data_IF_520469861876
#
_entry.id   IF_520469861876
#
_cell.length_a   1.000
_cell.length_b   1.000
_cell.length_c   1.000
_cell.angle_alpha   90.00
_cell.angle_beta   90.00
_cell.angle_gamma   90.00
#
_symmetry.space_group_name_H-M   'P 1'
#
loop_
_entity.id
_entity.type
_entity.pdbx_description
1 polymer ?
#
# COMPACT_ATOMS: atom_id res chain seq x y z
N UNK A 1 -8.82 -20.28 98.54
CA UNK A 1 -8.95 -19.45 97.45
C UNK A 1 -8.37 -19.74 95.95
N UNK A 2 -9.30 -20.22 95.26
CA UNK A 2 -9.29 -21.12 93.69
C UNK A 2 -9.34 -20.00 92.66
N UNK A 3 -7.90 -19.40 92.27
CA UNK A 3 -7.90 -18.56 90.50
C UNK A 3 -8.31 -19.46 89.53
N UNK A 4 -9.33 -19.26 88.55
CA UNK A 4 -9.16 -19.80 87.83
C UNK A 4 -8.78 -18.81 86.12
N UNK A 5 -7.92 -19.55 85.94
CA UNK A 5 -7.51 -18.98 84.56
C UNK A 5 -8.14 -19.20 83.31
N UNK A 6 -8.45 -18.08 82.33
CA UNK A 6 -9.62 -18.24 81.29
C UNK A 6 -8.34 -18.47 79.95
N UNK A 7 -8.48 -19.01 79.45
CA UNK A 7 -7.12 -19.02 77.92
C UNK A 7 -8.51 -19.15 76.89
N UNK A 8 -8.06 -17.57 76.53
CA UNK A 8 -8.49 -16.97 75.10
C UNK A 8 -7.88 -17.42 73.84
N UNK A 9 -8.42 -18.26 73.10
CA UNK A 9 -8.02 -18.55 71.55
C UNK A 9 -8.21 -17.37 70.89
N UNK A 10 -7.42 -16.64 70.17
CA UNK A 10 -7.62 -16.10 68.97
C UNK A 10 -7.52 -17.04 67.95
N UNK A 11 -8.60 -16.81 66.72
CA UNK A 11 -8.30 -17.21 65.73
C UNK A 11 -7.53 -16.63 64.99
N UNK A 12 -6.27 -16.66 64.27
CA UNK A 12 -5.69 -15.68 63.30
C UNK A 12 -6.38 -16.09 61.77
N UNK A 13 -7.87 -15.36 61.41
CA UNK A 13 -7.52 -15.73 59.85
C UNK A 13 -6.82 -14.81 58.96
N UNK A 14 -5.37 -16.20 58.43
CA UNK A 14 -5.24 -15.55 57.47
C UNK A 14 -5.66 -15.32 56.30
N UNK A 15 -6.39 -13.83 55.58
CA UNK A 15 -6.63 -13.57 54.65
C UNK A 15 -5.81 -13.79 53.40
N UNK A 16 -5.83 -14.68 52.31
CA UNK A 16 -4.84 -15.02 51.48
C UNK A 16 -5.68 -13.97 50.27
N UNK A 17 -5.05 -12.74 50.07
CA UNK A 17 -5.29 -11.60 49.20
C UNK A 17 -4.24 -12.24 48.23
N UNK A 18 -5.09 -13.03 46.68
CA UNK A 18 -4.79 -13.28 45.96
C UNK A 18 -4.25 -12.26 45.11
N UNK A 19 -3.63 -11.83 44.68
CA UNK A 19 -3.16 -10.40 43.87
C UNK A 19 -3.26 -11.26 42.83
N UNK A 20 -4.34 -11.26 41.96
CA UNK A 20 -4.69 -11.54 40.18
C UNK A 20 -3.68 -10.47 39.94
N UNK A 21 -2.45 -11.05 39.39
CA UNK A 21 -1.50 -9.66 38.53
C UNK A 21 -2.75 -9.37 37.23
N UNK A 22 -3.13 -8.33 37.35
CA UNK A 22 -3.69 -8.03 36.20
C UNK A 22 -2.04 -8.47 35.04
N UNK A 23 -2.89 -9.14 34.21
CA UNK A 23 -1.58 -9.14 33.03
C UNK A 23 -2.15 -7.63 31.94
N UNK A 24 -1.04 -7.00 32.37
CA UNK A 24 -1.13 -5.82 30.83
C UNK A 24 -0.90 -6.48 29.79
N UNK A 25 -2.77 -5.97 29.10
CA UNK A 25 -3.18 -6.18 27.71
C UNK A 25 -1.73 -6.67 26.78
N UNK A 26 -1.38 -7.87 26.24
CA UNK A 26 -0.27 -7.31 24.95
C UNK A 26 -0.75 -6.31 24.22
N UNK A 27 0.27 -5.35 23.72
CA UNK A 27 0.24 -5.10 22.39
C UNK A 27 1.32 -4.81 21.43
N UNK A 28 0.51 -5.21 20.68
CA UNK A 28 1.42 -5.26 18.86
C UNK A 28 1.67 -3.44 18.33
N UNK A 29 3.04 -3.77 18.73
CA UNK A 29 3.32 -1.95 17.51
C UNK A 29 3.36 -2.19 16.24
N UNK A 30 3.34 -0.74 15.99
CA UNK A 30 3.23 -0.62 14.26
C UNK A 30 3.40 0.53 14.12
N UNK A 31 4.88 0.54 13.36
CA UNK A 31 5.63 1.80 13.09
C UNK A 31 5.19 2.22 11.85
N UNK A 32 5.03 3.71 11.54
CA UNK A 32 4.66 4.10 10.80
C UNK A 32 5.40 5.71 9.98
N UNK A 33 6.31 5.37 9.38
CA UNK A 33 7.19 5.91 8.73
C UNK A 33 5.91 7.02 7.77
N UNK A 34 5.62 7.70 8.60
CA UNK A 34 4.58 8.90 7.42
C UNK A 34 5.18 10.09 6.98
N UNK A 35 4.57 10.75 6.10
CA UNK A 35 4.57 12.21 5.50
C UNK A 35 3.88 12.25 5.07
N UNK A 36 3.62 13.83 5.82
CA UNK A 36 2.40 14.57 6.05
C UNK A 36 2.50 16.16 5.65
N UNK A 37 3.42 16.46 5.13
CA UNK A 37 4.05 17.45 4.79
C UNK A 37 4.98 17.36 3.82
N UNK A 38 5.68 18.44 3.27
CA UNK A 38 5.87 18.60 1.85
C UNK A 38 5.11 18.86 0.23
N UNK A 39 5.47 18.67 -0.69
CA UNK A 39 4.91 18.51 -2.26
C UNK A 39 4.21 16.93 -1.96
N UNK A 40 3.90 15.73 -1.24
CA UNK A 40 3.59 14.92 -1.16
C UNK A 40 2.42 14.54 -0.22
N UNK A 41 2.20 15.85 0.98
CA UNK A 41 1.72 15.87 2.00
C UNK A 41 0.25 15.04 2.42
N UNK A 42 -0.33 15.56 1.25
CA UNK A 42 -1.74 15.41 0.76
C UNK A 42 -1.66 14.07 0.79
N UNK A 43 -1.16 13.66 -0.29
CA UNK A 43 -1.45 12.32 -0.52
C UNK A 43 -1.43 11.34 1.03
N UNK A 44 -0.28 11.45 1.65
CA UNK A 44 0.56 10.95 2.72
C UNK A 44 -0.75 10.90 3.91
N UNK A 45 -0.89 12.41 4.02
CA UNK A 45 -2.07 12.63 4.72
C UNK A 45 -3.55 11.80 4.81
N UNK A 46 -3.95 11.48 3.58
CA UNK A 46 -5.19 10.24 3.03
C UNK A 46 -4.86 9.13 3.82
N UNK A 47 -3.55 8.42 3.02
CA UNK A 47 -3.16 7.38 3.43
C UNK A 47 -2.90 6.75 5.09
N UNK A 48 -1.68 7.58 5.40
CA UNK A 48 -1.69 7.29 7.12
C UNK A 48 -3.24 7.62 7.64
N UNK A 49 -3.57 8.73 7.61
CA UNK A 49 -5.24 9.06 8.04
C UNK A 49 -5.97 7.44 7.94
N UNK A 50 -6.25 6.78 6.95
CA UNK A 50 -6.77 5.50 7.00
C UNK A 50 -6.58 4.58 7.29
N UNK A 51 -5.17 4.86 7.39
CA UNK A 51 -4.35 3.42 7.99
C UNK A 51 -4.85 3.26 9.96
N UNK A 52 -4.15 4.47 9.93
CA UNK A 52 -4.65 4.80 11.79
C UNK A 52 -6.00 4.39 12.10
N UNK A 53 -7.13 5.17 11.11
CA UNK A 53 -8.39 4.77 11.18
C UNK A 53 -8.78 3.40 11.33
N UNK A 54 -8.07 2.70 10.77
CA UNK A 54 -8.36 1.31 10.56
C UNK A 54 -8.01 0.43 11.75
N UNK A 55 -6.89 0.84 12.09
CA UNK A 55 -6.30 0.31 13.23
C UNK A 55 -6.81 0.64 14.35
N UNK A 56 -7.49 1.81 14.36
CA UNK A 56 -8.35 2.28 15.60
C UNK A 56 -9.68 1.76 15.92
N UNK A 57 -9.94 1.72 14.43
CA UNK A 57 -11.47 0.49 14.31
C UNK A 57 -11.04 -0.68 15.11
N UNK A 58 -10.45 -1.27 14.68
CA UNK A 58 -10.10 -2.69 14.87
C UNK A 58 -9.93 -2.95 17.10
N UNK A 59 -9.07 -1.68 17.58
CA UNK A 59 -9.16 -1.46 18.63
C UNK A 59 -10.35 -0.73 19.36
N UNK A 60 -11.34 -0.21 19.03
CA UNK A 60 -12.45 0.29 19.45
C UNK A 60 -13.69 -0.31 19.22
N UNK A 61 -13.73 -1.20 18.03
CA UNK A 61 -15.20 -1.93 17.72
C UNK A 61 -14.77 -3.30 18.33
N UNK A 62 -13.25 -4.09 17.89
CA UNK A 62 -13.25 -5.56 18.41
C UNK A 62 -12.27 -5.57 19.85
N UNK A 63 -12.07 -4.69 20.69
CA UNK A 63 -10.77 -4.83 21.30
C UNK A 63 -9.28 -5.02 21.19
N UNK A 64 -9.19 -4.80 19.66
CA UNK A 64 -7.99 -5.56 19.17
C UNK A 64 -7.86 -7.06 18.46
N UNK A 65 -6.84 -7.04 18.30
CA UNK A 65 -6.80 -8.32 17.50
C UNK A 65 -6.92 -9.51 18.57
N UNK A 66 -7.88 -10.32 18.55
CA UNK A 66 -8.25 -11.16 19.84
C UNK A 66 -7.58 -10.80 20.29
N UNK A 67 -7.68 -9.37 21.05
CA UNK A 67 -7.66 -9.18 22.53
C UNK A 67 -6.25 -8.09 22.73
N UNK A 68 -5.27 -8.36 21.69
CA UNK A 68 -4.23 -7.65 21.76
C UNK A 68 -4.72 -6.54 21.01
N UNK A 69 -4.23 -4.97 21.72
CA UNK A 69 -4.46 -4.05 21.21
C UNK A 69 -3.15 -3.53 19.89
N UNK A 70 -3.91 -2.90 19.18
CA UNK A 70 -2.63 -2.14 18.21
C UNK A 70 -2.56 -0.52 18.86
N UNK A 71 -0.99 -0.66 18.92
CA UNK A 71 -0.04 0.57 18.96
C UNK A 71 1.01 1.40 17.72
N UNK A 72 0.68 2.10 18.22
CA UNK A 72 1.64 3.03 17.05
C UNK A 72 2.38 4.54 16.94
N UNK A 73 3.53 4.57 16.22
CA UNK A 73 3.97 5.78 16.57
C UNK A 73 4.31 6.23 15.03
N UNK A 74 4.00 7.84 14.76
CA UNK A 74 4.25 8.05 13.27
C UNK A 74 6.07 8.58 13.39
N UNK A 75 6.46 8.65 12.50
CA UNK A 75 7.80 9.06 12.15
C UNK A 75 7.93 9.82 11.02
N UNK A 76 8.01 11.38 10.64
CA UNK A 76 7.88 11.75 9.56
C UNK A 76 9.27 12.11 8.91
N UNK A 77 8.83 11.36 7.65
CA UNK A 77 9.84 11.31 6.89
C UNK A 77 10.20 12.09 5.61
N UNK A 78 8.92 13.48 5.49
CA UNK A 78 9.16 14.46 4.29
C UNK A 78 8.98 13.62 3.00
N UNK A 79 9.08 12.21 2.71
CA UNK A 79 9.06 11.23 2.01
C UNK A 79 10.68 11.34 0.94
N UNK A 80 11.78 11.46 2.45
CA UNK A 80 13.12 11.54 2.22
C UNK A 80 13.79 10.35 2.44
N UNK A 81 14.37 9.53 1.75
CA UNK A 81 14.94 8.53 1.89
C UNK A 81 16.02 8.22 3.07
N UNK A 82 17.02 9.17 3.12
CA UNK A 82 17.83 9.54 4.79
C UNK A 82 16.70 9.52 5.84
N UNK A 83 15.42 10.59 6.31
CA UNK A 83 15.02 10.43 6.85
C UNK A 83 13.84 8.51 6.96
N UNK A 84 13.62 8.44 6.06
CA UNK A 84 13.01 7.07 6.26
C UNK A 84 13.96 6.07 6.89
N UNK A 85 15.18 6.30 5.96
CA UNK A 85 16.44 5.03 7.10
C UNK A 85 16.23 5.68 8.41
N UNK A 86 16.01 6.39 8.91
CA UNK A 86 16.35 7.20 10.51
C UNK A 86 14.82 6.79 11.19
N UNK A 87 14.30 6.78 10.70
CA UNK A 87 12.16 6.73 11.22
C UNK A 87 12.40 5.20 11.02
N UNK A 88 13.23 4.01 10.21
CA UNK A 88 13.09 2.43 10.56
C UNK A 88 14.06 2.09 11.36
N UNK A 89 14.93 2.52 12.15
CA UNK A 89 16.14 2.61 13.10
C UNK A 89 15.73 2.90 14.00
N UNK A 90 14.70 4.18 14.15
CA UNK A 90 14.10 4.49 15.21
C UNK A 90 12.67 3.57 15.65
N UNK A 91 12.01 2.75 15.00
CA UNK A 91 10.60 2.42 15.14
C UNK A 91 10.87 0.88 15.17
N UNK A 92 12.06 0.17 14.91
CA UNK A 92 12.51 -1.31 14.15
C UNK A 92 12.24 -2.00 15.45
N UNK A 93 12.64 -1.25 16.74
CA UNK A 93 12.66 -2.23 18.43
C UNK A 93 11.91 -2.20 19.18
N UNK A 94 10.95 -0.94 19.00
CA UNK A 94 9.78 -0.73 19.85
C UNK A 94 8.74 -1.49 19.59
N UNK A 95 7.61 -1.58 20.83
CA UNK A 95 7.21 -2.57 21.54
C UNK A 95 8.29 -3.43 22.09
N UNK A 96 6.91 -4.41 22.33
CA UNK A 96 7.53 -5.84 23.34
C UNK A 96 7.71 -7.02 22.68
N UNK A 97 7.41 -7.08 21.30
CA UNK A 97 8.18 -7.94 20.06
C UNK A 97 9.08 -7.19 18.99
N UNK A 98 9.20 -6.22 19.43
CA UNK A 98 9.59 -5.12 18.02
C UNK A 98 8.35 -4.35 17.16
N UNK A 99 8.67 -3.93 16.50
CA UNK A 99 7.75 -3.29 14.79
C UNK A 99 7.48 -4.53 14.34
N UNK A 100 5.95 -4.95 14.48
CA UNK A 100 5.32 -5.85 13.58
C UNK A 100 5.79 -6.26 12.11
N UNK A 101 5.71 -5.03 11.29
CA UNK A 101 5.79 -4.95 9.72
C UNK A 101 6.10 -3.57 9.66
N UNK A 102 6.82 -3.34 8.59
CA UNK A 102 7.59 -1.68 7.80
C UNK A 102 6.75 -1.60 6.50
N UNK A 103 6.04 -0.52 6.61
CA UNK A 103 5.38 0.04 5.22
C UNK A 103 5.95 1.33 4.82
N UNK A 104 6.74 1.61 4.67
CA UNK A 104 6.91 3.42 3.67
C UNK A 104 6.23 3.94 2.79
N UNK A 105 5.21 3.11 2.08
CA UNK A 105 4.59 4.06 0.89
C UNK A 105 5.74 5.04 0.11
N UNK A 106 6.52 4.81 0.08
CA UNK A 106 8.05 5.20 -0.93
C UNK A 106 8.72 4.55 -1.39
N UNK A 107 8.98 4.18 -2.57
CA UNK A 107 9.97 3.44 -3.35
C UNK A 107 11.18 3.78 -2.77
N UNK A 108 11.74 4.65 -3.05
CA UNK A 108 12.68 5.12 -3.04
C UNK A 108 13.29 4.95 -1.14
N UNK A 109 12.72 5.14 -0.22
CA UNK A 109 12.64 4.63 0.85
C UNK A 109 12.91 2.84 1.10
N UNK A 110 11.82 2.45 0.71
CA UNK A 110 12.26 0.85 0.18
C UNK A 110 13.51 0.41 0.18
N UNK A 111 13.88 0.84 -1.59
CA UNK A 111 15.57 0.83 -1.91
C UNK A 111 16.49 0.87 -0.57
N UNK A 112 15.81 1.90 0.40
CA UNK A 112 16.93 2.13 1.23
C UNK A 112 17.22 1.59 2.62
N UNK A 113 16.27 0.77 2.51
CA UNK A 113 16.11 -0.37 3.76
C UNK A 113 15.88 -2.11 3.53
N UNK A 114 15.72 -2.17 2.16
CA UNK A 114 16.04 -3.56 1.56
C UNK A 114 16.47 -4.64 2.20
N UNK A 115 17.89 -4.22 2.52
CA UNK A 115 18.25 -5.07 3.26
C UNK A 115 18.26 -5.26 4.23
N UNK A 116 18.13 -4.16 5.30
CA UNK A 116 17.75 -4.08 6.86
C UNK A 116 16.94 -5.05 7.63
N UNK A 117 15.78 -4.41 5.99
CA UNK A 117 14.38 -5.47 6.79
C UNK A 117 14.76 -6.75 6.78
N UNK A 118 15.78 -7.49 5.72
CA UNK A 118 15.57 -9.38 5.91
C UNK A 118 16.73 -9.33 7.47
N UNK A 119 17.74 -8.72 7.42
CA UNK A 119 18.46 -8.74 8.43
C UNK A 119 18.19 -8.55 9.56
N UNK A 120 17.07 -7.66 10.24
CA UNK A 120 16.18 -7.03 11.23
C UNK A 120 14.90 -8.30 11.49
N UNK A 121 14.45 -9.00 10.80
CA UNK A 121 13.78 -10.05 10.16
C UNK A 121 12.29 -9.50 10.46
N UNK A 122 12.19 -8.06 9.95
CA UNK A 122 10.70 -7.73 9.80
C UNK A 122 10.24 -7.35 8.37
N UNK A 123 8.97 -7.74 8.14
CA UNK A 123 8.69 -8.07 6.51
C UNK A 123 8.42 -6.65 6.26
N UNK A 124 8.28 -6.48 4.68
CA UNK A 124 8.11 -4.82 4.49
C UNK A 124 7.21 -5.13 3.74
N UNK A 125 5.98 -4.59 3.62
CA UNK A 125 5.05 -4.77 3.04
C UNK A 125 5.14 -2.91 2.00
N UNK A 126 4.67 -3.39 0.76
CA UNK A 126 4.74 -2.21 -0.37
C UNK A 126 3.52 -2.47 -0.98
N UNK A 127 2.72 -2.26 -0.53
CA UNK A 127 1.24 -2.23 -1.75
C UNK A 127 1.29 -1.07 -2.66
N UNK A 128 1.40 -1.75 -3.91
CA UNK A 128 1.27 -1.19 -5.20
C UNK A 128 2.24 0.14 -5.89
N UNK A 129 3.61 -0.35 -4.55
CA UNK A 129 4.90 0.25 -5.13
C UNK A 129 6.22 -0.53 -4.83
N UNK A 130 7.26 -0.26 -5.47
CA UNK A 130 8.47 -0.57 -5.67
C UNK A 130 8.92 -1.01 -4.25
N UNK A 131 10.17 -2.62 -4.58
CA UNK A 131 10.67 -3.03 -5.65
C UNK A 131 9.40 -4.07 -6.53
N UNK A 132 9.57 -3.73 -7.72
CA UNK A 132 8.40 -4.82 -8.33
C UNK A 132 9.02 -6.80 -8.45
N UNK A 133 10.45 -6.70 -8.66
CA UNK A 133 11.33 -8.00 -8.74
C UNK A 133 11.12 -8.83 -6.94
N UNK A 134 10.88 -7.84 -6.09
CA UNK A 134 10.56 -8.28 -4.39
C UNK A 134 9.04 -9.24 -4.44
N UNK A 135 8.32 -9.22 -5.72
CA UNK A 135 7.27 -10.32 -5.37
C UNK A 135 7.63 -11.57 -5.96
N UNK A 136 8.87 -11.75 -5.86
CA UNK A 136 9.64 -13.12 -5.80
C UNK A 136 9.84 -13.66 -4.43
N UNK A 137 9.18 -14.02 -3.67
CA UNK A 137 9.76 -14.34 -2.32
C UNK A 137 10.66 -15.41 -1.95
N UNK A 138 10.89 -16.25 -2.97
CA UNK A 138 12.24 -16.82 -3.30
C UNK A 138 13.22 -16.87 -2.67
N UNK A 139 13.62 -15.75 -3.32
CA UNK A 139 14.43 -14.50 -2.96
C UNK A 139 14.37 -13.30 -2.54
N UNK A 140 13.71 -12.46 -2.22
CA UNK A 140 13.25 -11.75 -1.20
C UNK A 140 12.09 -12.06 -0.18
N UNK A 141 12.38 -12.84 0.79
CA UNK A 141 11.72 -13.60 1.81
C UNK A 141 10.63 -12.05 2.84
N UNK A 142 11.23 -11.25 3.10
CA UNK A 142 10.78 -9.85 3.58
C UNK A 142 10.24 -8.70 2.95
N UNK A 143 10.10 -9.15 1.89
CA UNK A 143 9.24 -8.09 0.90
C UNK A 143 8.33 -8.67 0.50
N UNK A 144 7.22 -7.43 0.46
CA UNK A 144 5.68 -8.25 -0.03
C UNK A 144 5.42 -7.32 -0.96
N UNK A 145 5.62 -6.83 -2.16
CA UNK A 145 4.83 -5.93 -3.01
C UNK A 145 3.40 -6.32 -3.54
N UNK A 146 2.56 -6.39 -2.54
CA UNK A 146 1.07 -7.08 -2.15
C UNK A 146 0.57 -6.11 -3.01
N UNK A 147 -1.20 -7.25 -3.66
CA UNK A 147 -2.06 -7.08 -4.50
C UNK A 147 -1.62 -6.53 -5.95
N UNK A 148 -0.57 -6.41 -6.64
CA UNK A 148 -0.15 -5.73 -7.71
C UNK A 148 0.79 -4.68 -7.86
N UNK A 149 1.71 -4.92 -8.47
CA UNK A 149 2.70 -4.11 -8.92
C UNK A 149 3.50 -3.60 -10.12
N UNK A 150 4.35 -2.28 -9.89
CA UNK A 150 4.25 -1.60 -11.00
C UNK A 150 4.56 -2.22 -12.51
N UNK A 151 5.21 -3.46 -12.34
CA UNK A 151 4.93 -4.02 -14.11
C UNK A 151 3.06 -4.54 -14.85
N UNK A 152 2.80 -4.90 -12.97
CA UNK A 152 1.19 -5.01 -13.30
C UNK A 152 0.48 -4.56 -13.89
N UNK A 153 1.09 -3.33 -13.32
CA UNK A 153 -0.03 -1.65 -13.54
C UNK A 153 0.30 -1.32 -15.04
N UNK A 154 1.77 -1.40 -15.61
CA UNK A 154 1.97 -1.19 -16.88
C UNK A 154 1.23 -1.76 -17.70
N UNK A 155 1.31 -3.52 -17.61
CA UNK A 155 1.22 -4.19 -18.43
C UNK A 155 -0.88 -3.64 -18.83
N UNK A 156 -1.21 -3.47 -17.58
CA UNK A 156 -2.58 -3.32 -17.56
C UNK A 156 -3.11 -2.17 -17.82
N UNK A 157 -2.45 -1.38 -18.10
CA UNK A 157 -2.71 0.31 -18.74
C UNK A 157 -2.32 -0.05 -20.29
N UNK A 158 -1.58 -0.81 -20.44
CA UNK A 158 -1.47 -1.51 -22.01
C UNK A 158 -2.50 -1.72 -22.43
N UNK A 159 -3.10 -3.00 -21.82
CA UNK A 159 -3.91 -3.83 -22.26
C UNK A 159 -5.28 -2.78 -22.25
N UNK A 160 -5.40 -2.14 -21.23
CA UNK A 160 -6.57 -1.31 -21.76
C UNK A 160 -6.98 0.10 -22.61
N UNK A 161 -5.82 0.40 -23.05
CA UNK A 161 -5.52 1.17 -24.16
C UNK A 161 -5.54 0.10 -25.14
N UNK A 162 -5.07 -0.73 -25.36
CA UNK A 162 -5.21 -1.72 -26.70
C UNK A 162 -6.97 -2.36 -26.34
N UNK A 163 -8.02 -2.58 -25.47
CA UNK A 163 -9.40 -2.29 -25.59
C UNK A 163 -9.86 -0.69 -26.33
N UNK A 164 -9.14 0.07 -25.54
CA UNK A 164 -9.91 1.27 -26.52
C UNK A 164 -9.73 1.24 -27.96
N UNK A 165 -8.54 1.17 -28.93
CA UNK A 165 -7.97 0.64 -29.79
C UNK A 165 -8.72 -0.58 -30.88
N UNK A 166 -9.45 -0.84 -29.98
CA UNK A 166 -10.00 -2.27 -30.60
C UNK A 166 -9.52 -3.70 -30.51
N UNK A 167 -8.53 -3.48 -30.03
CA UNK A 167 -7.25 -4.83 -29.69
C UNK A 167 -5.79 -4.50 -29.80
N UNK A 168 -5.40 -5.53 -29.22
CA UNK A 168 -3.79 -5.67 -29.11
C UNK A 168 -2.93 -5.34 -30.17
N UNK A 169 -3.43 -6.05 -31.38
CA UNK A 169 -2.71 -5.67 -32.62
C UNK A 169 -3.00 -4.24 -32.98
N UNK A 170 -4.00 -3.36 -32.72
CA UNK A 170 -4.18 -1.52 -32.78
C UNK A 170 -2.96 -1.29 -32.62
N UNK A 171 -2.23 -1.40 -31.39
CA UNK A 171 -1.34 -0.62 -30.79
C UNK A 171 -0.08 -0.49 -31.63
N UNK A 172 0.24 -1.37 -32.89
CA UNK A 172 1.46 -1.15 -33.75
C UNK A 172 1.27 -0.36 -34.59
N UNK A 173 2.52 0.60 -34.13
CA UNK A 173 3.02 1.87 -35.26
C UNK A 173 2.22 3.33 -33.62
N UNK A 174 1.13 3.28 -32.90
CA UNK A 174 0.96 3.63 -32.29
C UNK A 174 2.57 4.65 -31.03
N UNK A 175 1.75 5.81 -30.57
CA UNK A 175 3.05 6.34 -29.73
C UNK A 175 2.82 6.44 -28.62
N UNK A 176 3.08 6.03 -27.52
CA UNK A 176 2.57 6.13 -25.95
C UNK A 176 3.46 7.21 -25.07
N UNK A 177 3.69 8.31 -25.01
CA UNK A 177 4.18 9.06 -24.14
C UNK A 177 4.37 8.16 -22.36
N UNK A 178 5.36 8.34 -21.49
CA UNK A 178 5.58 8.22 -20.67
C UNK A 178 6.46 8.97 -20.10
N UNK A 179 5.40 9.93 -19.54
CA UNK A 179 5.67 11.01 -18.26
C UNK A 179 5.57 10.37 -16.71
N UNK A 180 7.26 10.38 -17.12
CA UNK A 180 7.71 10.03 -15.35
C UNK A 180 8.09 10.74 -14.20
N UNK A 181 7.85 11.17 -12.72
CA UNK A 181 8.52 11.17 -11.70
C UNK A 181 10.09 10.75 -12.07
N UNK A 182 10.98 11.45 -12.25
CA UNK A 182 12.77 11.42 -12.34
C UNK A 182 13.13 10.72 -10.68
N UNK A 183 12.56 9.82 -10.43
CA UNK A 183 13.07 8.89 -9.01
C UNK A 183 13.22 7.45 -9.12
N UNK A 184 13.67 6.64 -8.59
CA UNK A 184 13.46 5.03 -8.16
C UNK A 184 11.78 4.58 -8.73
N UNK A 185 10.83 5.48 -7.90
CA UNK A 185 9.43 5.33 -8.28
C UNK A 185 9.65 4.85 -10.04
N UNK A 186 9.08 6.01 -10.53
CA UNK A 186 9.26 6.78 -12.18
C UNK A 186 9.90 5.62 -12.80
N UNK A 187 10.93 5.12 -12.70
CA UNK A 187 12.02 4.59 -13.65
C UNK A 187 11.94 2.84 -13.47
N UNK A 188 11.24 2.57 -12.30
CA UNK A 188 10.13 0.81 -12.15
C UNK A 188 9.61 0.84 -13.40
N UNK A 189 8.98 1.61 -13.86
CA UNK A 189 8.27 1.31 -15.15
C UNK A 189 8.99 0.92 -16.42
N UNK A 190 10.18 1.39 -16.75
CA UNK A 190 11.09 1.53 -17.72
C UNK A 190 10.67 0.04 -18.32
N UNK A 191 11.85 -0.80 -17.91
CA UNK A 191 11.88 -2.51 -18.29
C UNK A 191 10.69 -2.71 -19.38
N UNK A 192 9.65 -3.17 -18.19
CA UNK A 192 8.28 -3.41 -18.31
C UNK A 192 7.38 -2.46 -19.52
N UNK A 193 7.42 -0.92 -20.16
CA UNK A 193 7.02 -0.60 -20.66
C UNK A 193 7.76 -1.08 -22.16
N UNK A 194 9.45 -1.28 -22.28
CA UNK A 194 10.22 -1.52 -23.48
C UNK A 194 10.02 -2.98 -23.82
N UNK A 195 9.32 -3.80 -22.95
CA UNK A 195 8.62 -5.24 -23.21
C UNK A 195 7.62 -5.48 -24.10
N UNK A 196 6.48 -4.53 -23.70
CA UNK A 196 5.65 -4.00 -23.67
C UNK A 196 5.41 -3.78 -25.12
N UNK A 197 6.20 -2.34 -25.35
CA UNK A 197 6.64 -1.90 -27.00
C UNK A 197 6.99 -2.74 -27.74
N UNK A 198 7.81 -3.56 -27.45
CA UNK A 198 8.51 -4.78 -28.40
C UNK A 198 7.53 -5.82 -28.74
N UNK A 199 6.66 -6.28 -27.45
CA UNK A 199 5.52 -7.41 -27.95
C UNK A 199 4.71 -6.87 -29.17
N UNK A 200 4.39 -5.40 -28.69
CA UNK A 200 2.78 -5.07 -29.52
C UNK A 200 3.38 -4.10 -30.73
N UNK A 201 4.37 -3.36 -31.07
CA UNK A 201 4.91 -2.98 -31.79
C UNK A 201 4.59 -1.39 -31.72
N UNK A 202 3.90 -0.54 -30.72
CA UNK A 202 4.29 0.58 -30.61
C UNK A 202 5.50 0.95 -30.40
N UNK A 203 5.55 2.85 -30.62
CA UNK A 203 7.03 3.75 -29.72
C UNK A 203 6.52 3.88 -28.35
N UNK A 204 7.56 4.01 -27.81
CA UNK A 204 7.55 4.55 -25.91
C UNK A 204 8.11 5.93 -26.18
N UNK A 205 7.63 7.05 -25.38
CA UNK A 205 8.59 8.26 -25.44
C UNK A 205 8.74 8.71 -24.06
N UNK A 206 9.63 8.02 -23.39
CA UNK A 206 9.83 8.61 -22.19
C UNK A 206 10.38 10.29 -21.95
N UNK A 207 9.67 10.55 -20.99
CA UNK A 207 9.38 11.96 -20.00
C UNK A 207 9.70 12.09 -18.87
N UNK A 208 11.22 12.43 -19.04
CA UNK A 208 11.43 12.67 -17.27
C UNK A 208 11.03 13.96 -16.67
N UNK A 209 10.36 14.71 -15.28
CA UNK A 209 10.24 15.24 -14.94
C UNK A 209 10.59 14.99 -13.32
N UNK A 210 11.44 16.43 -13.42
CA UNK A 210 12.00 16.25 -12.38
C UNK A 210 11.29 17.01 -10.99
N UNK A 211 11.44 16.03 -9.83
CA UNK A 211 10.32 16.25 -8.69
C UNK A 211 11.10 17.42 -8.05
N UNK A 212 9.91 18.27 -7.17
CA UNK A 212 8.90 17.28 -7.00
C UNK A 212 7.65 17.90 -8.12
N UNK A 213 8.07 17.83 -9.53
CA UNK A 213 7.51 18.25 -10.59
C UNK A 213 5.81 19.58 -10.52
N UNK A 214 6.88 20.94 -10.36
CA UNK A 214 5.98 21.75 -10.10
C UNK A 214 6.22 22.53 -12.07
N UNK A 215 7.70 22.00 -12.63
CA UNK A 215 7.73 22.45 -13.16
C UNK A 215 7.74 22.11 -14.58
N UNK A 216 6.95 21.79 -15.65
CA UNK A 216 6.52 20.88 -16.62
C UNK A 216 6.41 21.45 -18.13
N UNK A 217 6.88 22.55 -18.02
CA UNK A 217 6.67 23.18 -19.20
C UNK A 217 7.77 23.00 -20.57
N UNK A 218 9.01 22.23 -20.77
CA UNK A 218 9.57 21.73 -21.69
C UNK A 218 9.02 20.20 -22.24
N UNK A 219 7.96 19.34 -20.96
CA UNK A 219 7.69 18.11 -21.11
C UNK A 219 6.41 18.19 -22.02
N UNK A 220 5.50 19.07 -21.71
CA UNK A 220 4.85 19.53 -22.59
C UNK A 220 5.03 20.02 -24.10
N UNK A 221 5.53 20.67 -23.88
CA UNK A 221 6.50 21.38 -25.23
C UNK A 221 7.03 19.98 -26.31
N UNK A 222 7.51 19.15 -25.38
CA UNK A 222 8.36 17.45 -26.28
C UNK A 222 6.88 16.74 -26.29
N UNK A 223 5.90 16.29 -25.27
CA UNK A 223 4.78 15.64 -25.87
C UNK A 223 3.99 16.44 -27.30
N UNK A 224 3.82 17.51 -27.01
CA UNK A 224 3.32 18.32 -28.58
C UNK A 224 3.94 18.12 -29.85
N UNK A 225 5.36 18.54 -29.54
CA UNK A 225 5.92 17.89 -31.03
C UNK A 225 5.78 16.01 -30.95
N UNK A 226 6.05 15.82 -30.05
CA UNK A 226 5.83 13.68 -30.28
C UNK A 226 4.36 13.71 -30.84
N UNK A 227 3.31 14.30 -30.51
CA UNK A 227 2.13 13.96 -30.63
C UNK A 227 2.16 12.14 -30.19
N UNK A 228 1.87 11.82 -28.96
CA UNK A 228 1.91 10.62 -29.15
C UNK A 228 -0.19 10.53 -28.84
N UNK A 229 -0.48 9.13 -28.57
CA UNK A 229 -1.62 8.96 -29.42
C UNK A 229 -2.31 8.94 -27.67
N UNK A 230 -1.22 8.50 -26.22
CA UNK A 230 -1.47 8.31 -25.34
C UNK A 230 -0.66 8.95 -24.45
N UNK A 231 -0.49 9.75 -23.33
CA UNK A 231 0.72 9.84 -22.23
C UNK A 231 -0.37 8.97 -20.71
N UNK A 232 0.86 8.14 -20.86
CA UNK A 232 0.80 7.54 -19.19
C UNK A 232 1.49 8.32 -18.44
N UNK A 233 0.40 9.22 -17.47
CA UNK A 233 1.14 9.95 -16.01
C UNK A 233 1.30 8.69 -15.04
N UNK A 234 3.05 8.79 -15.34
CA UNK A 234 3.74 7.86 -13.84
C UNK A 234 4.24 8.92 -12.99
N UNK A 235 3.03 9.76 -12.19
CA UNK A 235 3.62 10.95 -11.05
C UNK A 235 3.15 10.77 -10.05
N UNK A 236 3.52 11.31 -9.10
CA UNK A 236 3.33 11.67 -7.55
C UNK A 236 3.42 13.08 -6.82
N UNK A 237 2.23 13.50 -6.10
CA UNK A 237 1.82 14.54 -4.98
C UNK A 237 1.84 15.38 -6.08
N UNK A 238 2.63 16.79 -6.08
CA UNK A 238 2.13 17.93 -6.85
C UNK A 238 2.34 17.96 -8.29
N UNK A 239 3.47 16.95 -8.27
CA UNK A 239 3.60 16.48 -10.07
C UNK A 239 1.86 16.70 -11.19
N UNK A 240 0.96 15.76 -10.40
CA UNK A 240 -0.34 15.18 -11.05
C UNK A 240 -0.98 16.49 -11.47
N UNK A 241 -1.77 17.27 -10.49
CA UNK A 241 -2.06 18.42 -11.08
C UNK A 241 -1.93 19.20 -11.88
N UNK A 242 -0.15 19.47 -11.70
CA UNK A 242 0.57 20.36 -12.49
C UNK A 242 0.41 19.56 -14.18
N UNK A 243 0.34 18.00 -14.40
CA UNK A 243 0.51 17.52 -15.54
C UNK A 243 -0.92 17.99 -15.89
N UNK A 244 -2.28 17.17 -15.09
CA UNK A 244 -3.30 17.60 -15.70
C UNK A 244 -3.82 18.94 -16.10
N UNK A 245 -3.05 20.18 -15.58
CA UNK A 245 -3.81 21.35 -16.10
C UNK A 245 -2.75 21.62 -16.99
N UNK A 246 -1.40 21.07 -17.35
CA UNK A 246 -0.18 21.51 -18.61
C UNK A 246 -1.22 20.61 -19.69
N UNK A 247 -1.69 19.41 -19.56
CA UNK A 247 -2.62 18.85 -20.50
C UNK A 247 -3.31 19.52 -21.15
N UNK A 248 -4.67 20.38 -20.27
CA UNK A 248 -5.79 20.96 -20.74
C UNK A 248 -5.29 22.26 -21.20
N UNK A 249 -3.97 23.03 -20.81
CA UNK A 249 -3.37 24.15 -21.87
C UNK A 249 -3.38 24.16 -23.14
N UNK A 250 -2.59 22.49 -23.53
CA UNK A 250 -1.81 22.35 -24.75
C UNK A 250 -3.19 21.63 -25.37
N UNK A 251 -3.76 21.45 -25.10
CA UNK A 251 -5.13 20.67 -25.72
C UNK A 251 -5.00 19.45 -25.95
N UNK A 252 -4.42 18.51 -24.97
CA UNK A 252 -4.28 17.24 -24.85
C UNK A 252 -5.65 16.64 -24.16
N UNK A 253 -5.75 15.61 -24.74
CA UNK A 253 -7.46 14.58 -24.50
C UNK A 253 -7.58 13.97 -23.26
N UNK A 254 -7.76 14.46 -22.17
CA UNK A 254 -8.18 14.14 -20.73
C UNK A 254 -8.43 12.67 -21.02
N UNK A 255 -9.11 11.96 -21.51
CA UNK A 255 -9.20 10.30 -21.67
C UNK A 255 -8.25 9.83 -21.97
N UNK A 256 -7.18 10.35 -22.84
CA UNK A 256 -6.16 9.88 -23.26
C UNK A 256 -4.88 9.86 -22.49
N UNK A 257 -4.76 10.85 -21.26
CA UNK A 257 -4.16 10.86 -20.41
C UNK A 257 -4.64 9.75 -19.39
N UNK A 258 -3.54 8.64 -19.19
CA UNK A 258 -3.96 7.80 -18.42
C UNK A 258 -2.76 8.19 -16.80
N UNK A 259 -3.63 8.25 -15.63
CA UNK A 259 -2.88 8.22 -14.70
C UNK A 259 -2.74 6.89 -14.28
N UNK A 260 -1.71 6.43 -13.30
CA UNK A 260 -1.01 5.53 -12.55
C UNK A 260 -1.81 5.90 -11.16
N UNK A 261 -2.09 4.43 -10.11
CA UNK A 261 -2.93 4.61 -8.99
C UNK A 261 -2.67 5.28 -8.09
N UNK A 262 -1.07 6.09 -8.02
CA UNK A 262 -0.36 6.95 -7.68
C UNK A 262 -0.56 8.96 -8.23
N UNK A 263 -2.00 8.59 -9.64
CA UNK A 263 -2.15 10.51 -9.86
C UNK A 263 -3.13 10.05 -10.02
N UNK A 264 -4.33 9.27 -9.49
CA UNK A 264 -5.72 8.91 -9.30
C UNK A 264 -6.36 9.05 -8.24
N UNK A 265 -6.32 9.82 -7.52
CA UNK A 265 -7.29 10.34 -6.47
C UNK A 265 -7.58 11.92 -6.47
N UNK A 266 -8.32 12.12 -5.39
CA UNK A 266 -9.33 13.37 -5.50
C UNK A 266 -7.97 14.52 -5.00
N UNK A 267 -7.09 14.63 -4.49
CA UNK A 267 -5.65 15.18 -3.89
C UNK A 267 -5.33 15.69 -5.43
N UNK A 268 -5.35 14.87 -6.80
CA UNK A 268 -5.06 15.17 -7.98
C UNK A 268 -6.02 16.32 -8.81
N UNK A 269 -7.52 15.63 -8.85
CA UNK A 269 -8.14 16.25 -9.35
C UNK A 269 -8.37 17.11 -8.92
N UNK A 270 -8.61 17.23 -7.52
CA UNK A 270 -9.38 19.12 -7.08
C UNK A 270 -8.45 19.98 -7.02
N UNK A 271 -7.09 20.03 -7.12
CA UNK A 271 -6.15 21.10 -7.18
C UNK A 271 -6.68 21.80 -8.84
N UNK A 272 -6.38 20.45 -10.12
CA UNK A 272 -6.15 21.03 -10.87
C UNK A 272 -7.98 21.45 -11.25
N UNK A 273 -8.89 21.19 -10.78
CA UNK A 273 -9.87 21.73 -11.00
C UNK A 273 -10.63 21.05 -12.27
N UNK A 274 -11.72 22.72 -13.37
CA UNK A 274 -12.45 21.76 -14.28
C UNK A 274 -10.96 21.01 -15.26
N UNK A 275 -9.73 21.30 -15.49
CA UNK A 275 -9.18 20.84 -16.26
C UNK A 275 -8.67 19.65 -16.19
N UNK A 276 -9.80 18.45 -15.11
CA UNK A 276 -9.53 17.58 -15.09
C UNK A 276 -10.52 16.69 -15.19
N UNK A 277 -11.85 17.21 -15.65
CA UNK A 277 -12.81 16.70 -16.10
C UNK A 277 -12.40 15.37 -16.95
N UNK A 278 -12.94 14.25 -17.26
CA UNK A 278 -12.19 13.63 -18.32
C UNK A 278 -11.00 12.64 -18.05
N UNK A 279 -10.09 13.35 -17.21
CA UNK A 279 -8.83 12.27 -16.91
C UNK A 279 -9.42 10.88 -16.31
N UNK A 280 -8.41 10.12 -16.72
CA UNK A 280 -8.31 8.84 -16.74
C UNK A 280 -7.28 8.02 -15.78
N UNK A 281 -7.48 7.01 -14.77
CA UNK A 281 -6.76 6.55 -13.85
C UNK A 281 -6.77 4.95 -13.40
N UNK A 282 -5.50 4.39 -13.13
CA UNK A 282 -5.71 3.32 -12.71
C UNK A 282 -5.85 3.13 -11.28
N UNK A 283 -6.17 2.05 -10.82
CA UNK A 283 -6.42 1.52 -8.95
C UNK A 283 -6.88 0.37 -9.02
N UNK A 284 -5.96 0.48 -7.68
CA UNK A 284 -6.08 -1.42 -7.06
C UNK A 284 -7.05 -1.46 -6.27
N UNK A 285 -7.96 -0.11 -5.46
CA UNK A 285 -8.89 0.09 -4.40
C UNK A 285 -9.99 1.69 -5.48
N UNK A 286 -10.57 1.50 -4.91
CA UNK A 286 -11.73 2.23 -5.45
C UNK A 286 -12.03 3.91 -4.35
N UNK A 287 -12.60 4.87 -5.14
CA UNK A 287 -12.76 5.42 -3.52
C UNK A 287 -14.47 5.32 -3.21
N UNK A 288 -14.94 6.44 -2.81
CA UNK A 288 -16.61 6.15 -1.91
C UNK A 288 -16.70 5.85 -0.74
N UNK A 289 -17.20 6.29 0.05
CA UNK A 289 -17.71 6.02 2.15
C UNK A 289 -18.73 5.89 2.33
N UNK A 290 -19.16 4.60 1.02
CA UNK A 290 -20.81 3.59 1.08
C UNK A 290 -20.39 2.27 1.70
N UNK A 291 -18.64 2.05 1.53
CA UNK A 291 -18.49 0.64 2.54
C UNK A 291 -18.69 0.57 3.45
N UNK A 292 -19.55 -0.68 3.70
CA UNK A 292 -19.72 -1.21 5.29
C UNK A 292 -18.12 -1.13 6.36
N UNK A 293 -17.24 -1.27 5.92
CA UNK A 293 -15.79 -0.59 6.70
C UNK A 293 -15.44 1.20 6.54
N UNK A 294 -16.07 1.90 6.07
CA UNK A 294 -15.93 3.31 5.90
C UNK A 294 -17.17 3.94 7.02
N UNK A 295 -17.91 2.95 6.79
CA UNK A 295 -19.59 3.36 7.71
C UNK A 295 -19.08 2.89 9.84
N UNK A 296 -18.09 1.52 9.57
CA UNK A 296 -17.85 1.29 11.01
C UNK A 296 -16.99 2.34 11.43
N UNK A 297 -15.52 2.80 10.95
CA UNK A 297 -15.00 3.98 10.60
C UNK A 297 -15.41 5.05 11.57
N UNK A 298 -16.60 5.80 10.50
CA UNK A 298 -17.27 6.73 10.49
C UNK A 298 -18.52 6.55 12.32
N UNK A 299 -18.86 5.37 12.89
CA UNK A 299 -19.87 5.12 13.84
C UNK A 299 -18.39 5.04 14.89
N UNK A 300 -17.15 3.90 15.33
CA UNK A 300 -16.82 3.74 16.02
C UNK A 300 -15.27 4.63 16.26
N UNK A 301 -14.78 5.02 15.47
CA UNK A 301 -13.73 5.98 15.64
C UNK A 301 -14.05 7.35 15.54
N UNK A 302 -14.65 7.60 14.68
CA UNK A 302 -15.07 9.23 14.47
C UNK A 302 -16.58 9.29 15.40
N UNK A 303 -17.43 9.03 15.47
CA UNK A 303 -18.17 8.64 16.82
C UNK A 303 -18.03 8.96 18.43
N UNK A 304 -16.26 8.56 18.40
CA UNK A 304 -15.77 8.89 19.64
C UNK A 304 -15.17 9.75 19.42
N UNK A 305 -14.95 10.68 18.66
CA UNK A 305 -13.66 11.90 18.21
C UNK A 305 -12.48 11.09 18.66
N UNK A 306 -11.77 9.97 18.03
CA UNK A 306 -10.79 8.97 17.93
C UNK A 306 -10.28 8.76 16.25
N UNK A 307 -10.62 10.13 15.26
CA UNK A 307 -10.36 10.15 14.13
C UNK A 307 -9.06 10.63 13.77
N UNK A 308 -8.44 10.14 12.80
CA UNK A 308 -6.56 11.20 12.23
C UNK A 308 -7.04 11.56 11.38
N UNK A 309 -8.15 12.15 10.53
CA UNK A 309 -8.32 13.40 9.19
C UNK A 309 -8.41 14.60 10.04
N UNK A 310 -7.68 15.55 9.69
CA UNK A 310 -8.15 16.67 10.02
C UNK A 310 -9.29 17.14 8.93
N UNK A 311 -8.85 16.88 7.57
CA UNK A 311 -10.00 17.18 7.04
C UNK A 311 -11.02 16.01 6.64
N UNK A 312 -11.94 16.32 7.65
CA UNK A 312 -12.90 14.79 7.54
C UNK A 312 -13.98 14.49 6.16
N UNK A 313 -13.52 15.70 5.12
CA UNK A 313 -14.60 15.83 3.62
C UNK A 313 -13.80 14.91 3.14
N UNK A 314 -12.60 14.01 3.06
CA UNK A 314 -11.70 13.21 2.54
C UNK A 314 -11.84 11.55 2.81
N UNK A 315 -12.77 11.23 4.00
CA UNK A 315 -13.43 10.10 4.38
C UNK A 315 -14.04 9.37 3.27
N UNK A 316 -13.22 8.20 2.89
CA UNK A 316 -13.97 7.75 1.82
C UNK A 316 -12.77 8.18 0.13
N UNK A 317 -12.01 8.95 -0.07
CA UNK A 317 -11.31 9.33 -1.19
C UNK A 317 -10.76 7.90 -1.35
N UNK A 318 -9.75 8.25 -2.25
CA UNK A 318 -8.92 6.99 -3.18
C UNK A 318 -7.59 6.74 -1.90
N UNK A 319 -6.86 8.05 -1.89
CA UNK A 319 -6.03 8.08 -0.76
C UNK A 319 -6.28 7.17 0.22
N UNK A 320 -7.55 8.15 1.17
CA UNK A 320 -7.83 7.62 2.37
C UNK A 320 -8.56 5.79 2.24
N UNK A 321 -9.34 5.45 1.15
CA UNK A 321 -9.48 3.72 1.00
C UNK A 321 -8.29 3.43 1.06
N UNK A 322 -7.11 3.75 0.13
CA UNK A 322 -5.97 2.83 0.31
C UNK A 322 -5.34 2.74 1.68
N UNK A 323 -5.27 4.20 2.52
CA UNK A 323 -5.05 3.24 3.92
C UNK A 323 -6.06 2.80 4.93
N UNK A 324 -6.92 2.41 4.41
CA UNK A 324 -7.59 1.68 5.00
C UNK A 324 -7.62 0.40 4.44
N UNK A 325 -6.69 -0.18 2.97
CA UNK A 325 -6.31 -1.06 2.58
C UNK A 325 -5.09 -1.48 3.32
N UNK A 326 -3.93 -0.58 3.40
CA UNK A 326 -2.88 -0.54 4.19
C UNK A 326 -2.73 -1.08 5.86
N UNK A 327 -4.49 -0.65 6.65
CA UNK A 327 -4.91 -1.02 7.73
C UNK A 327 -5.21 -2.84 7.64
N UNK A 328 -6.14 -2.92 6.82
CA UNK A 328 -6.74 -4.22 6.40
C UNK A 328 -5.08 -5.63 6.23
N UNK A 329 -4.52 -5.26 5.38
CA UNK A 329 -3.06 -6.25 5.40
C UNK A 329 -2.64 -6.28 6.64
N UNK A 330 -2.24 -5.56 7.21
CA UNK A 330 -1.43 -5.58 8.48
C UNK A 330 -2.62 -5.95 9.81
N UNK A 331 -3.45 -6.04 9.78
CA UNK A 331 -4.39 -6.50 10.56
C UNK A 331 -4.63 -8.07 10.51
N UNK A 332 -5.11 -8.49 9.56
CA UNK A 332 -5.21 -9.39 8.79
C UNK A 332 -3.91 -10.52 8.34
N UNK A 333 -2.96 -10.18 8.49
CA UNK A 333 -1.38 -10.61 8.16
C UNK A 333 -0.92 -11.22 10.03
N UNK A 334 -1.23 -10.35 11.07
CA UNK A 334 -1.33 -10.02 11.91
C UNK A 334 -2.44 -11.12 12.43
N UNK A 335 -3.22 -11.20 12.28
CA UNK A 335 -4.23 -12.50 12.53
C UNK A 335 -4.01 -13.56 11.84
N UNK A 336 -4.00 -13.79 10.70
CA UNK A 336 -3.17 -15.12 9.95
C UNK A 336 -1.87 -15.64 11.02
N UNK A 337 -1.30 -14.73 11.45
CA UNK A 337 -0.11 -15.28 12.33
C UNK A 337 -0.52 -15.81 13.62
N UNK A 338 -1.11 -15.04 14.43
CA UNK A 338 -1.34 -15.40 15.66
C UNK A 338 -2.58 -16.86 15.38
N UNK A 339 -2.76 -17.12 13.98
CA UNK A 339 -3.67 -18.45 14.25
C UNK A 339 -2.78 -20.10 14.48
N UNK A 340 -1.19 -19.50 14.09
CA UNK A 340 -0.48 -20.34 14.22
C UNK A 340 0.51 -20.59 15.32
N UNK A 341 0.92 -19.03 16.24
CA UNK A 341 1.85 -18.73 17.03
C UNK A 341 1.02 -18.42 18.39
N UNK A 342 -0.77 -18.36 18.51
CA UNK A 342 -1.17 -18.01 19.43
C UNK A 342 -2.09 -16.91 19.24
N UNK A 343 -3.31 -16.97 19.59
CA UNK A 343 -4.23 -15.80 19.52
C UNK A 343 -4.12 -15.53 20.83
N UNK A 344 -4.15 -13.44 21.24
CA UNK A 344 -4.21 -13.02 22.46
C UNK A 344 -2.47 -12.90 22.81
N UNK A 345 -1.72 -12.87 21.81
CA UNK A 345 -0.32 -12.59 21.92
C UNK A 345 0.12 -11.62 20.89
N UNK A 346 0.96 -10.96 21.17
CA UNK A 346 1.95 -9.89 20.75
C UNK A 346 2.60 -10.49 20.03
N UNK A 347 3.35 -10.43 18.53
CA UNK A 347 4.16 -11.25 17.53
C UNK A 347 5.36 -10.53 17.21
N UNK A 348 6.46 -11.26 16.99
CA UNK A 348 7.66 -11.07 16.43
C UNK A 348 7.68 -10.68 15.08
N UNK A 349 8.09 -9.77 14.60
CA UNK A 349 8.03 -9.79 12.53
C UNK A 349 8.49 -10.82 11.63
N UNK A 350 9.26 -11.87 12.42
CA UNK A 350 9.46 -12.85 12.13
C UNK A 350 8.01 -14.07 11.83
N UNK A 351 7.23 -14.09 12.93
CA UNK A 351 5.79 -14.81 12.44
C UNK A 351 4.90 -14.17 11.69
N UNK A 352 4.95 -12.79 11.99
CA UNK A 352 3.88 -11.98 11.27
C UNK A 352 4.29 -12.40 9.58
N UNK A 353 6.12 -12.22 9.08
CA UNK A 353 6.49 -12.82 7.92
C UNK A 353 5.06 -13.91 7.43
N UNK A 354 5.28 -14.65 7.97
CA UNK A 354 4.73 -16.48 7.89
C UNK A 354 3.21 -15.90 7.62
N UNK A 355 2.46 -15.05 8.41
CA UNK A 355 1.19 -14.61 8.31
C UNK A 355 0.79 -13.81 7.01
N UNK A 356 1.48 -13.24 6.13
CA UNK A 356 1.61 -12.62 5.22
C UNK A 356 1.90 -13.49 3.98
N UNK A 357 2.80 -14.31 3.98
CA UNK A 357 2.77 -15.42 3.23
C UNK A 357 1.51 -16.50 3.59
N UNK A 358 0.55 -16.84 3.88
CA UNK A 358 0.33 -17.40 3.89
C UNK A 358 -1.55 -16.81 4.26
N UNK A 359 -1.96 -15.34 3.73
CA UNK A 359 -2.77 -14.79 3.77
C UNK A 359 -3.66 -15.23 2.64
N UNK A 360 -4.84 -14.48 2.53
CA UNK A 360 -5.73 -15.38 2.10
C UNK A 360 -7.18 -14.45 2.15
N UNK A 361 -7.18 -13.42 1.61
CA UNK A 361 -8.19 -12.35 1.60
C UNK A 361 -9.40 -13.04 0.45
N UNK A 362 -10.47 -13.68 0.49
CA UNK A 362 -11.26 -14.05 -0.56
C UNK A 362 -12.13 -13.32 -0.55
N UNK A 363 -13.26 -13.53 -1.13
CA UNK A 363 -14.49 -12.92 -1.15
C UNK A 363 -15.58 -12.66 -0.19
N UNK A 364 -15.15 -13.87 0.73
CA UNK A 364 -16.16 -14.42 1.97
C UNK A 364 -15.34 -13.43 3.00
N UNK A 365 -13.96 -13.58 3.14
CA UNK A 365 -13.27 -13.00 4.27
C UNK A 365 -13.76 -10.85 3.99
N UNK A 366 -13.28 -10.64 2.57
CA UNK A 366 -14.00 -9.24 1.95
C UNK A 366 -15.35 -8.86 2.51
N UNK A 367 -15.62 -9.77 2.79
CA UNK A 367 -17.93 -9.61 2.77
C UNK A 367 -17.27 -9.34 4.57
N UNK A 368 -17.03 -10.27 5.20
CA UNK A 368 -17.05 -9.96 6.46
C UNK A 368 -16.05 -8.80 6.97
N UNK A 369 -15.08 -8.11 6.41
CA UNK A 369 -14.58 -7.41 6.20
C UNK A 369 -15.10 -5.68 6.29
N UNK A 370 -16.48 -5.83 5.61
CA UNK A 370 -16.81 -4.96 5.27
C UNK A 370 -16.27 -4.19 4.39
N UNK A 371 -15.63 -5.04 3.08
CA UNK A 371 -14.18 -4.46 1.91
C UNK A 371 -14.85 -5.07 0.63
N UNK A 372 -16.58 -5.69 0.48
CA UNK A 372 -16.88 -6.15 -0.98
C UNK A 372 -16.03 -5.69 -1.62
N UNK A 373 -15.19 -4.85 -3.05
CA UNK A 373 -15.48 -4.57 -4.05
C UNK A 373 -14.10 -3.32 -3.75
N UNK A 374 -13.88 -2.93 -2.51
CA UNK A 374 -13.07 -2.56 -1.71
C UNK A 374 -11.49 -2.44 -2.46
N UNK A 375 -11.27 -3.81 -2.28
CA UNK A 375 -9.95 -4.29 -3.28
C UNK A 375 -10.09 -5.10 -4.17
N UNK A 376 -9.46 -6.30 -4.50
CA UNK A 376 -9.72 -7.53 -5.56
C UNK A 376 -9.21 -8.64 -4.05
N UNK A 377 -9.91 -9.96 -4.11
CA UNK A 377 -9.20 -10.71 -3.72
C UNK A 377 -7.86 -10.98 -3.52
N UNK A 378 -7.38 -11.65 -2.28
CA UNK A 378 -5.81 -11.50 -2.29
C UNK A 378 -5.06 -12.87 -1.81
N UNK A 379 -4.58 -13.27 -2.58
CA UNK A 379 -3.79 -14.49 -2.01
C UNK A 379 -2.29 -14.30 -1.82
N UNK A 380 -1.59 -14.62 -0.78
CA UNK A 380 0.00 -14.73 -1.01
C UNK A 380 0.50 -15.89 -0.44
N UNK A 381 1.84 -16.08 -1.50
CA UNK A 381 2.12 -17.46 -1.03
C UNK A 381 3.92 -17.26 -0.81
N UNK A 382 4.71 -17.93 -0.62
CA UNK A 382 5.86 -18.11 -0.33
C UNK A 382 6.68 -17.96 -1.47
N UNK A 383 6.18 -18.33 -2.61
CA UNK A 383 6.92 -18.01 -4.24
C UNK A 383 6.34 -16.37 -4.51
N UNK A 384 5.07 -16.10 -4.65
CA UNK A 384 4.55 -15.13 -4.88
C UNK A 384 4.15 -14.39 -3.34
N UNK A 385 4.59 -13.06 -3.58
CA UNK A 385 4.16 -11.87 -2.62
C UNK A 385 3.59 -10.59 -3.61
N UNK A 386 3.33 -10.75 -4.87
CA UNK A 386 2.28 -10.29 -5.54
C UNK A 386 0.69 -10.29 -5.23
N UNK A 387 0.24 -11.02 -5.80
CA UNK A 387 -1.34 -11.65 -6.02
C UNK A 387 -2.16 -11.55 -7.05
N UNK A 388 -2.97 -11.18 -7.35
CA UNK A 388 -3.69 -11.02 -8.14
C UNK A 388 -3.53 -10.11 -9.53
N UNK A 389 -2.66 -8.87 -9.36
CA UNK A 389 -2.12 -8.56 -10.14
C UNK A 389 -3.09 -7.54 -10.89
N UNK A 390 -4.53 -7.07 -10.94
CA UNK A 390 -5.31 -6.52 -11.19
C UNK A 390 -5.23 -5.20 -10.59
N UNK A 391 -6.20 -4.25 -11.67
CA UNK A 391 -6.30 -2.78 -11.70
C UNK A 391 -8.51 -2.89 -12.07
N UNK A 392 -8.58 -1.75 -11.32
CA UNK A 392 -9.47 -1.12 -12.31
C UNK A 392 -9.25 0.47 -12.88
N UNK A 393 -10.06 0.95 -13.88
CA UNK A 393 -10.14 2.12 -14.30
C UNK A 393 -11.01 3.02 -13.59
N UNK A 394 -10.93 4.37 -13.35
CA UNK A 394 -11.37 5.19 -13.34
C UNK A 394 -11.43 6.62 -14.01
N UNK A 395 -12.65 7.34 -14.34
CA UNK A 395 -12.59 8.47 -14.68
C UNK A 395 -13.35 9.77 -13.75
N UNK A 396 -12.64 10.53 -14.00
CA UNK A 396 -13.27 12.03 -12.97
C UNK A 396 -14.78 12.36 -13.95
N UNK A 397 -15.37 12.85 -12.78
CA UNK A 397 -16.68 13.33 -13.99
C UNK A 397 -16.80 15.14 -13.84
N UNK A 398 -15.69 15.60 -13.26
CA UNK A 398 -15.28 16.69 -12.97
C UNK A 398 -15.77 16.88 -11.36
N UNK A 399 -16.47 16.45 -10.50
CA UNK A 399 -16.70 16.42 -8.99
C UNK A 399 -16.40 14.80 -8.37
N UNK A 400 -16.26 13.60 -8.79
CA UNK A 400 -16.16 12.72 -8.46
C UNK A 400 -15.70 11.44 -9.32
N UNK A 401 -14.71 10.63 -8.77
CA UNK A 401 -14.37 9.31 -9.32
C UNK A 401 -15.66 8.34 -10.14
N UNK A 402 -15.78 7.92 -11.09
CA UNK A 402 -16.38 6.65 -11.53
C UNK A 402 -15.76 5.63 -11.73
N UNK A 403 -15.46 4.60 -11.46
CA UNK A 403 -15.57 3.40 -12.00
C UNK A 403 -15.78 2.60 -13.28
N UNK A 404 -14.94 2.55 -13.78
CA UNK A 404 -15.54 2.36 -16.02
C UNK A 404 -15.08 1.21 -16.46
N UNK A 405 -13.88 0.45 -15.87
CA UNK A 405 -14.00 -1.00 -16.39
C UNK A 405 -14.27 -1.77 -14.68
N UNK A 406 -14.47 -2.99 -15.37
CA UNK A 406 -14.66 -3.82 -14.36
C UNK A 406 -13.01 -4.17 -14.31
N UNK A 407 -12.36 -5.72 -13.57
CA UNK A 407 -10.73 -5.79 -13.12
C UNK A 407 -10.16 -5.97 -14.24
N UNK A 408 -9.48 -5.29 -14.91
CA UNK A 408 -8.34 -5.57 -16.13
C UNK A 408 -6.91 -6.24 -15.40
N UNK A 409 -6.88 -6.97 -16.34
CA UNK A 409 -5.79 -8.20 -15.57
C UNK A 409 -4.31 -7.94 -16.65
N UNK A 410 -3.28 -8.25 -15.61
CA UNK A 410 -1.80 -7.57 -16.40
C UNK A 410 -1.47 -8.62 -17.71
N UNK A 411 -0.85 -8.14 -18.17
CA UNK A 411 0.08 -9.80 -19.17
C UNK A 411 1.13 -10.48 -18.20
N UNK A 412 0.26 -11.37 -17.07
CA UNK A 412 0.37 -12.43 -16.13
C UNK A 412 2.04 -12.75 -16.07
N UNK A 413 2.36 -13.65 -17.57
CA UNK A 413 3.09 -14.58 -17.88
C UNK A 413 3.94 -13.64 -18.25
N UNK A 414 3.67 -12.45 -18.78
CA UNK A 414 5.22 -11.54 -19.23
C UNK A 414 6.09 -10.94 -17.58
N UNK A 415 5.09 -10.75 -17.06
CA UNK A 415 5.37 -9.83 -15.64
C UNK A 415 6.01 -10.71 -14.98
N UNK A 416 4.98 -12.24 -14.67
CA UNK A 416 6.09 -12.89 -13.64
C UNK A 416 7.19 -13.31 -14.24
N UNK A 417 7.48 -13.93 -15.54
CA UNK A 417 8.72 -13.91 -16.11
C UNK A 417 9.42 -12.87 -15.76
N UNK A 418 9.58 -11.49 -16.36
CA UNK A 418 10.38 -10.58 -15.63
C UNK A 418 11.16 -10.52 -14.50
N UNK A 419 9.70 -11.02 -13.50
CA UNK A 419 10.22 -10.55 -11.92
C UNK A 419 11.16 -12.02 -11.46
N UNK A 420 10.93 -13.26 -11.99
CA UNK A 420 11.77 -14.13 -11.80
C UNK A 420 12.87 -14.36 -11.96
N UNK A 421 13.07 -13.42 -13.61
CA UNK A 421 14.65 -12.70 -14.12
C UNK A 421 15.76 -12.08 -13.43
N UNK A 422 14.76 -11.12 -13.03
CA UNK A 422 15.26 -10.17 -12.28
C UNK A 422 15.54 -10.84 -11.05
N UNK A 423 14.43 -11.25 -10.24
CA UNK A 423 14.93 -11.70 -8.79
C UNK A 423 16.36 -12.72 -8.93
N UNK A 424 16.24 -13.55 -9.98
CA UNK A 424 17.49 -14.58 -10.26
C UNK A 424 18.87 -13.79 -10.50
N UNK A 425 18.90 -12.39 -11.10
CA UNK A 425 19.85 -11.73 -10.84
C UNK A 425 20.40 -11.12 -10.12
N UNK A 426 19.05 -10.63 -8.99
CA UNK A 426 19.61 -9.90 -7.93
C UNK A 426 20.68 -10.80 -6.90
N UNK A 427 19.87 -12.10 -7.29
CA UNK A 427 20.28 -13.18 -5.93
C UNK A 427 21.46 -13.94 -5.91
N UNK A 428 22.27 -14.02 -7.48
CA UNK A 428 23.16 -14.24 -8.18
C UNK A 428 23.94 -12.91 -7.60
N UNK A 429 24.17 -11.67 -7.95
CA UNK A 429 24.18 -10.39 -7.62
C UNK A 429 24.97 -10.71 -6.11
N UNK A 430 23.96 -10.59 -5.69
CA UNK A 430 24.39 -10.92 -3.90
C UNK A 430 24.72 -12.17 -3.32
N UNK A 431 24.67 -13.36 -3.98
CA UNK A 431 25.42 -14.44 -3.40
C UNK A 431 23.98 -14.83 -2.34
N UNK A 432 23.03 -14.60 -2.91
CA UNK A 432 21.87 -15.41 -2.21
C UNK A 432 21.21 -16.42 -2.58
N UNK A 433 20.96 -17.38 -2.05
CA UNK A 433 20.39 -18.75 -2.09
C UNK A 433 18.90 -18.80 -2.50
N UNK A 434 18.06 -19.03 -3.51
CA UNK A 434 16.79 -18.87 -3.35
C UNK A 434 15.92 -19.89 -2.67
N UNK A 435 15.07 -19.73 -1.67
CA UNK A 435 13.99 -20.39 -0.80
C UNK A 435 13.71 -21.33 -1.31
N UNK A 436 13.35 -23.05 -0.48
CA UNK A 436 13.07 -24.12 -1.03
C UNK A 436 11.57 -23.81 -0.91
N UNK A 437 10.22 -23.10 -1.36
CA UNK A 437 9.01 -23.12 -1.08
C UNK A 437 7.86 -24.07 -0.65
N UNK A 438 8.68 -25.11 -1.23
CA UNK A 438 8.32 -26.64 -1.34
C UNK A 438 8.60 -27.69 0.33
N UNK A 439 9.52 -27.00 1.11
CA UNK A 439 9.36 -27.02 2.11
C UNK A 439 9.21 -26.20 3.19
N UNK A 440 8.37 -25.18 2.57
CA UNK A 440 7.98 -23.84 4.30
C UNK A 440 6.40 -24.10 3.96
N UNK A 441 6.23 -25.04 4.74
CA UNK A 441 4.54 -24.48 5.25
C UNK A 441 3.97 -24.43 6.90
#
# INVERSE_FOLDING_TARGET
>A
MKLKHTVLLGAVIAGLLGSTAANAAEEQFIGLPSYRVGPYGAGGAGIFGGWIDYMQLINERDGGINGVKLTWEECETEYNNARGVECYERLKKKGSTGNALFQPVSTGITYSVLEKVAQDKIPMVTIGYGRTDAADGRVFPWVFPMITTYWSQASAIVNYIGSKEGGMDKLKGKKIGLLYHDSAYGKESHAIMDKLAAKHGFEVIKIAVAHPGNEQQSQWLQIRQAKPDYVILWGWGVMNPTAIKAAAKTGFPREKLIGVWWSGAEEDTIPAGPAAKGFVAAGFNVAGANYPVVADIKKFVYGKNKGNMEDKTRIGSVYYNRGVVHGIITVEGIRKAQEKFGKGKALTGEQVRWGLENLNLDDVRLKALGATGFMPPLKITCADHEGPGKVKFQQWDGNQWKVITDWVESDHPLVRGMIEESAAAYAKEKGIKPRDCSKEG
#
